data_IF_307426779583
#
_entry.id   IF_307426779583
#
_cell.length_a   1.000
_cell.length_b   1.000
_cell.length_c   1.000
_cell.angle_alpha   90.00
_cell.angle_beta   90.00
_cell.angle_gamma   90.00
#
_symmetry.space_group_name_H-M   'P 1'
#
loop_
_entity.id
_entity.type
_entity.pdbx_description
1 polymer ?
#
# COMPACT_ATOMS: atom_id res chain seq x y z
N UNK A 1 31.26 40.20 25.76
CA UNK A 1 31.48 42.22 25.65
C UNK A 1 30.11 42.38 25.93
N UNK A 2 30.37 44.05 25.95
CA UNK A 2 28.85 44.42 26.84
C UNK A 2 27.70 44.51 26.29
N UNK A 3 26.63 44.48 27.58
CA UNK A 3 25.46 44.78 27.65
C UNK A 3 25.04 46.16 26.88
N UNK A 4 23.54 46.11 26.66
CA UNK A 4 22.74 47.38 26.12
C UNK A 4 21.38 47.08 26.57
N UNK A 5 20.52 47.72 26.86
CA UNK A 5 18.85 48.04 27.16
C UNK A 5 18.50 48.98 26.49
N UNK A 6 17.01 48.90 26.05
CA UNK A 6 16.19 50.17 26.09
C UNK A 6 15.55 49.94 24.67
N UNK A 7 13.95 49.84 23.86
CA UNK A 7 12.90 50.40 25.12
C UNK A 7 11.51 50.87 23.91
N UNK A 8 10.58 50.12 24.69
CA UNK A 8 9.07 50.87 24.37
C UNK A 8 8.23 50.87 23.12
N UNK A 9 7.41 50.36 23.43
CA UNK A 9 5.60 51.09 23.34
C UNK A 9 4.71 50.04 22.81
N UNK A 10 4.00 49.47 24.11
CA UNK A 10 2.02 49.82 24.50
C UNK A 10 1.31 50.13 23.05
N UNK A 11 0.45 49.28 23.04
CA UNK A 11 -0.69 49.02 23.71
C UNK A 11 -1.58 48.28 23.36
N UNK A 12 -3.40 47.54 24.33
CA UNK A 12 -3.18 47.55 25.14
C UNK A 12 -4.80 47.50 25.70
N UNK A 13 -6.02 46.32 25.20
CA UNK A 13 -6.86 46.48 25.68
C UNK A 13 -7.62 45.25 26.35
N UNK A 14 -8.09 44.51 27.34
CA UNK A 14 -8.79 44.72 28.61
C UNK A 14 -10.43 44.72 27.97
N UNK A 15 -10.73 43.26 28.63
CA UNK A 15 -12.08 42.83 28.12
C UNK A 15 -13.20 43.28 29.45
N UNK A 16 -14.07 44.04 29.19
CA UNK A 16 -15.28 43.87 30.45
C UNK A 16 -16.51 43.67 29.66
N UNK A 17 -17.21 43.24 30.80
CA UNK A 17 -18.57 42.38 30.72
C UNK A 17 -20.07 43.31 29.67
N UNK A 18 -20.64 42.65 29.18
CA UNK A 18 -22.33 43.01 28.32
C UNK A 18 -22.99 43.39 29.96
N UNK A 19 -23.46 44.12 29.87
CA UNK A 19 -25.12 44.59 30.45
C UNK A 19 -25.93 44.85 29.41
N UNK A 20 -26.80 43.72 29.51
CA UNK A 20 -28.28 43.62 28.22
C UNK A 20 -29.38 44.82 29.52
N UNK A 21 -29.94 45.72 28.18
CA UNK A 21 -31.16 46.52 28.47
C UNK A 21 -32.26 45.89 27.69
N UNK A 22 -33.51 46.13 28.49
CA UNK A 22 -34.70 45.47 27.63
C UNK A 22 -35.02 46.47 27.27
N UNK A 23 -35.59 46.76 26.03
CA UNK A 23 -36.07 47.36 25.38
C UNK A 23 -37.60 46.91 24.96
N UNK A 24 -39.43 46.92 25.55
CA UNK A 24 -39.91 46.67 24.67
C UNK A 24 -41.05 47.57 24.03
N UNK A 25 -41.13 47.52 22.63
CA UNK A 25 -42.27 47.98 21.74
C UNK A 25 -43.02 47.08 20.66
N UNK A 26 -44.65 47.41 20.22
CA UNK A 26 -44.99 46.09 19.92
C UNK A 26 -45.14 45.68 18.56
N UNK A 27 -45.49 44.43 18.36
CA UNK A 27 -46.42 43.82 17.41
C UNK A 27 -46.87 44.37 16.09
N UNK A 28 -46.55 43.40 15.27
CA UNK A 28 -47.20 43.06 13.94
C UNK A 28 -47.59 41.95 13.49
N UNK A 29 -48.16 41.43 12.59
CA UNK A 29 -48.75 40.60 12.42
C UNK A 29 -47.81 39.18 11.39
N UNK A 30 -47.76 37.96 11.74
CA UNK A 30 -48.23 36.30 10.84
C UNK A 30 -47.75 36.22 9.60
N UNK A 31 -46.62 35.99 9.37
CA UNK A 31 -46.09 34.77 8.30
C UNK A 31 -45.73 33.83 8.71
N UNK A 32 -46.00 32.45 8.50
CA UNK A 32 -45.35 31.16 9.55
C UNK A 32 -43.88 30.89 8.35
N UNK A 33 -42.66 30.85 8.57
CA UNK A 33 -41.99 30.16 7.72
C UNK A 33 -42.14 28.57 7.86
N UNK A 34 -42.13 28.00 7.10
CA UNK A 34 -42.01 26.51 6.56
C UNK A 34 -40.56 26.16 7.41
N UNK A 35 -41.12 24.69 8.75
CA UNK A 35 -39.49 24.69 8.73
C UNK A 35 -39.04 23.79 7.81
N UNK A 36 -38.01 23.20 7.14
CA UNK A 36 -38.23 21.96 6.71
C UNK A 36 -38.05 20.69 7.82
N UNK A 37 -38.35 19.73 7.45
CA UNK A 37 -38.13 18.68 8.36
C UNK A 37 -36.40 18.41 8.70
N UNK A 38 -36.47 18.20 10.07
CA UNK A 38 -35.14 18.06 10.45
C UNK A 38 -34.79 16.55 10.06
N UNK A 39 -33.69 16.30 8.94
CA UNK A 39 -33.25 15.06 9.37
C UNK A 39 -32.57 14.77 10.45
N UNK A 40 -32.65 13.65 11.23
CA UNK A 40 -32.67 13.26 12.64
C UNK A 40 -30.77 13.42 12.34
N UNK A 41 -30.57 13.88 13.27
CA UNK A 41 -28.80 13.38 13.35
C UNK A 41 -28.03 12.56 13.29
N UNK A 42 -27.71 11.85 12.22
CA UNK A 42 -27.75 10.50 11.94
C UNK A 42 -26.66 10.24 13.16
N UNK A 43 -26.96 9.46 14.17
CA UNK A 43 -25.53 9.11 15.00
C UNK A 43 -24.52 8.82 14.31
N UNK A 44 -23.42 8.93 15.30
CA UNK A 44 -21.89 8.55 14.55
C UNK A 44 -22.14 7.26 14.39
N UNK A 45 -21.52 6.59 12.92
CA UNK A 45 -21.47 5.26 13.09
C UNK A 45 -19.95 5.19 13.89
N UNK A 46 -20.20 4.24 14.52
CA UNK A 46 -18.87 3.63 15.75
C UNK A 46 -18.38 2.35 14.49
N UNK A 47 -17.00 2.98 14.00
CA UNK A 47 -16.02 1.95 13.45
C UNK A 47 -15.80 1.08 14.20
N UNK A 48 -16.39 -0.17 14.56
CA UNK A 48 -16.07 -1.55 15.38
C UNK A 48 -15.53 -2.36 14.82
N UNK A 49 -14.16 -2.44 14.76
CA UNK A 49 -13.19 -3.54 14.11
C UNK A 49 -13.38 -4.74 14.92
N UNK A 50 -13.88 -6.19 14.72
CA UNK A 50 -13.76 -7.15 15.50
C UNK A 50 -13.26 -8.19 15.34
N UNK A 51 -11.79 -8.34 15.91
CA UNK A 51 -11.32 -9.77 14.82
C UNK A 51 -11.80 -10.98 15.62
N UNK A 52 -11.76 -11.44 14.70
CA UNK A 52 -12.79 -13.48 14.64
C UNK A 52 -11.38 -14.11 15.23
N UNK A 53 -10.44 -13.98 14.16
CA UNK A 53 -9.52 -14.95 13.35
C UNK A 53 -8.34 -14.82 13.34
N UNK A 54 -6.89 -15.35 13.76
CA UNK A 54 -6.04 -15.11 12.98
C UNK A 54 -5.66 -16.45 12.21
N UNK A 55 -5.25 -17.20 10.85
CA UNK A 55 -4.67 -18.09 10.20
C UNK A 55 -3.59 -18.54 9.38
N UNK A 56 -3.30 -19.52 9.57
CA UNK A 56 -1.91 -19.82 8.28
C UNK A 56 -2.47 -19.60 7.21
N UNK A 57 -1.48 -19.74 6.21
CA UNK A 57 -2.23 -19.22 4.64
C UNK A 57 -0.89 -20.58 4.00
N UNK A 58 0.40 -20.37 4.03
CA UNK A 58 0.93 -20.98 3.94
C UNK A 58 2.38 -20.73 4.74
N UNK A 59 2.87 -22.54 5.03
CA UNK A 59 4.38 -22.28 5.85
C UNK A 59 4.88 -23.64 5.25
N UNK A 60 6.51 -23.21 5.14
CA UNK A 60 6.56 -24.39 4.73
C UNK A 60 8.59 -23.73 5.27
N UNK A 61 9.25 -24.37 6.61
CA UNK A 61 10.21 -23.87 7.10
C UNK A 61 11.74 -24.01 6.10
N UNK A 62 11.54 -24.53 5.02
CA UNK A 62 12.71 -24.63 3.88
C UNK A 62 12.79 -23.47 3.33
N UNK A 63 11.45 -22.58 3.38
CA UNK A 63 11.40 -21.32 2.41
C UNK A 63 11.24 -20.39 3.28
N UNK A 64 11.89 -18.86 2.53
CA UNK A 64 11.42 -17.55 3.02
C UNK A 64 10.95 -17.18 2.50
N UNK A 65 8.97 -17.35 2.74
CA UNK A 65 8.26 -16.53 2.41
C UNK A 65 7.41 -15.53 2.61
N UNK A 66 7.35 -14.10 1.85
CA UNK A 66 7.20 -13.16 2.09
C UNK A 66 6.41 -12.13 0.79
N UNK A 67 5.88 -11.01 1.48
CA UNK A 67 5.06 -9.80 0.14
C UNK A 67 4.34 -10.74 -0.37
N UNK A 68 3.33 -11.06 0.69
CA UNK A 68 2.25 -11.44 -0.40
C UNK A 68 1.05 -10.39 -1.10
N UNK A 69 0.50 -10.67 -1.76
CA UNK A 69 -0.69 -10.11 -2.67
C UNK A 69 -2.30 -10.73 -2.28
N UNK A 70 -3.30 -10.48 -2.16
CA UNK A 70 -4.51 -11.21 -2.65
C UNK A 70 -5.57 -10.69 -3.24
N UNK A 71 -6.35 -11.79 -3.90
CA UNK A 71 -7.53 -11.19 -5.15
C UNK A 71 -8.79 -12.20 -5.23
N UNK A 72 -9.81 -11.98 -4.71
CA UNK A 72 -11.02 -12.84 -5.11
C UNK A 72 -11.95 -13.44 -6.50
N UNK A 73 -11.04 -14.04 -7.12
CA UNK A 73 -11.90 -14.28 -8.63
C UNK A 73 -12.51 -15.36 -8.75
N UNK A 74 -13.43 -15.51 -9.47
CA UNK A 74 -14.68 -16.90 -10.20
C UNK A 74 -14.74 -17.53 -8.61
N UNK A 75 -15.14 -16.81 -7.73
CA UNK A 75 -15.08 -17.33 -6.16
C UNK A 75 -14.33 -17.81 -5.30
N UNK A 76 -13.20 -18.05 -5.86
CA UNK A 76 -11.88 -18.27 -5.31
C UNK A 76 -11.33 -17.14 -5.21
N UNK A 77 -10.21 -17.70 -3.80
CA UNK A 77 -9.15 -16.69 -3.18
C UNK A 77 -8.06 -17.35 -3.45
N UNK A 78 -7.01 -16.34 -4.14
CA UNK A 78 -5.82 -16.39 -4.73
C UNK A 78 -4.72 -15.71 -3.96
N UNK A 79 -3.66 -16.10 -3.25
CA UNK A 79 -2.64 -15.40 -2.69
C UNK A 79 -1.49 -16.28 -3.30
N UNK A 80 -1.34 -14.57 -3.75
CA UNK A 80 0.33 -15.10 -4.47
C UNK A 80 1.51 -14.40 -3.31
N UNK A 81 2.42 -15.13 -3.23
CA UNK A 81 3.21 -14.58 -2.57
C UNK A 81 5.01 -14.93 -3.58
N UNK A 82 6.49 -13.68 -2.80
CA UNK A 82 7.45 -14.68 -2.93
C UNK A 82 8.34 -15.67 -1.98
N UNK A 83 8.82 -16.57 -2.67
CA UNK A 83 9.45 -17.75 -2.02
C UNK A 83 10.87 -17.76 -2.68
N UNK A 84 11.57 -17.85 -1.95
CA UNK A 84 13.27 -18.42 -1.93
C UNK A 84 13.74 -19.34 -0.97
N UNK A 85 15.02 -20.35 -1.19
CA UNK A 85 15.17 -21.04 0.18
C UNK A 85 15.60 -20.33 1.14
N UNK A 86 15.14 -20.64 2.60
CA UNK A 86 15.26 -19.90 3.66
C UNK A 86 17.26 -20.08 3.95
N UNK A 87 17.99 -19.01 4.11
CA UNK A 87 19.62 -19.07 3.75
C UNK A 87 20.27 -20.09 5.04
N UNK A 88 19.28 -19.22 6.69
CA UNK A 88 19.77 -19.90 7.69
C UNK A 88 19.47 -21.61 7.66
N UNK A 89 19.39 -22.30 6.12
CA UNK A 89 19.71 -23.44 6.09
C UNK A 89 20.93 -23.81 5.91
N UNK A 90 21.73 -22.60 5.23
CA UNK A 90 23.13 -23.18 4.68
C UNK A 90 24.06 -22.48 5.44
N UNK A 91 23.25 -21.84 7.32
CA UNK A 91 24.30 -22.08 8.13
C UNK A 91 24.54 -19.93 8.09
N UNK A 92 23.49 -19.40 7.63
CA UNK A 92 23.79 -17.73 7.44
C UNK A 92 23.40 -17.54 8.65
N UNK A 93 23.91 -16.15 8.96
CA UNK A 93 23.26 -15.80 10.14
C UNK A 93 22.14 -14.49 10.19
N UNK A 94 21.90 -14.21 8.47
CA UNK A 94 21.15 -13.21 8.51
C UNK A 94 20.18 -13.73 6.95
N UNK A 95 18.96 -12.89 6.78
CA UNK A 95 18.04 -13.09 5.77
C UNK A 95 18.29 -12.10 4.92
N UNK A 96 18.32 -12.76 3.06
CA UNK A 96 18.52 -12.06 1.91
C UNK A 96 17.41 -11.38 1.43
N UNK A 97 16.83 -10.10 1.21
CA UNK A 97 15.77 -10.24 0.67
C UNK A 97 16.09 -10.06 -1.08
N UNK A 98 17.21 -10.33 -1.63
CA UNK A 98 17.52 -10.94 -3.02
C UNK A 98 18.08 -12.27 -2.52
N UNK A 99 17.61 -13.23 -3.79
CA UNK A 99 17.94 -14.64 -3.99
C UNK A 99 17.60 -14.87 -5.20
N UNK A 100 18.72 -15.67 -5.72
CA UNK A 100 18.61 -15.97 -7.26
C UNK A 100 17.58 -17.09 -7.55
N UNK A 101 17.04 -17.81 -6.54
CA UNK A 101 15.82 -18.47 -6.86
C UNK A 101 14.77 -18.38 -5.83
N UNK A 102 14.45 -16.81 -5.83
CA UNK A 102 13.52 -16.45 -5.54
C UNK A 102 12.64 -16.14 -6.41
N UNK A 103 11.42 -16.65 -6.59
CA UNK A 103 10.09 -17.30 -7.59
C UNK A 103 8.73 -16.66 -6.86
N UNK A 104 7.91 -16.50 -7.85
CA UNK A 104 6.47 -16.12 -7.54
C UNK A 104 5.59 -17.06 -7.20
N UNK A 105 5.41 -17.30 -6.31
CA UNK A 105 4.10 -18.54 -5.79
C UNK A 105 2.42 -18.62 -5.30
N UNK A 106 1.60 -19.41 -5.65
CA UNK A 106 0.37 -19.14 -5.53
C UNK A 106 -0.41 -20.56 -4.98
N UNK A 107 -1.26 -19.76 -3.80
CA UNK A 107 -2.06 -20.51 -3.10
C UNK A 107 -3.55 -20.45 -3.19
N UNK A 108 -4.47 -21.32 -3.22
CA UNK A 108 -6.21 -21.47 -3.42
C UNK A 108 -6.58 -21.53 -2.67
N UNK A 109 -8.04 -20.82 -2.44
CA UNK A 109 -9.05 -21.50 -1.06
C UNK A 109 -10.31 -20.81 -1.78
N UNK A 110 -11.18 -21.70 -1.39
CA UNK A 110 -13.10 -21.72 -2.09
C UNK A 110 -13.32 -20.78 -0.61
N UNK A 111 -12.78 -20.57 0.65
CA UNK A 111 -13.94 -20.04 1.38
C UNK A 111 -13.04 -18.88 2.38
N UNK A 112 -11.53 -18.62 1.64
CA UNK A 112 -10.56 -17.91 2.71
C UNK A 112 -9.78 -18.20 3.76
N UNK A 113 -9.95 -19.43 4.17
CA UNK A 113 -10.09 -20.21 5.55
C UNK A 113 -9.14 -21.31 5.84
N UNK A 114 -9.11 -22.62 4.48
CA UNK A 114 -8.52 -23.72 4.09
C UNK A 114 -7.40 -23.21 2.64
N UNK A 115 -6.58 -23.54 2.81
CA UNK A 115 -5.31 -23.40 1.72
C UNK A 115 -4.98 -24.41 0.90
N UNK A 116 -4.67 -24.61 -0.43
CA UNK A 116 -3.88 -25.38 -1.06
C UNK A 116 -2.53 -25.08 -0.35
N UNK A 117 -2.23 -26.89 -0.04
CA UNK A 117 -0.76 -26.95 1.00
C UNK A 117 0.48 -26.52 -0.51
N UNK A 118 0.35 -27.43 -1.79
CA UNK A 118 1.11 -27.27 -2.64
C UNK A 118 1.32 -25.73 -3.39
N UNK A 119 2.10 -25.19 -3.34
CA UNK A 119 2.16 -23.52 -4.01
C UNK A 119 2.62 -23.60 -5.67
N UNK A 120 1.46 -23.61 -6.17
CA UNK A 120 1.65 -23.18 -7.98
C UNK A 120 3.03 -22.27 -8.09
N UNK A 121 3.34 -22.68 -9.58
CA UNK A 121 4.58 -21.34 -9.89
C UNK A 121 3.51 -20.21 -10.76
N UNK A 122 3.94 -19.29 -10.49
CA UNK A 122 3.50 -18.22 -11.21
C UNK A 122 4.58 -17.66 -12.02
N UNK A 123 5.76 -17.61 -11.59
CA UNK A 123 6.93 -17.15 -12.01
C UNK A 123 8.37 -17.61 -11.61
N UNK A 124 9.16 -17.50 -12.31
CA UNK A 124 10.95 -17.73 -11.95
C UNK A 124 11.36 -16.66 -13.96
N UNK A 125 11.95 -15.70 -12.83
CA UNK A 125 12.52 -14.84 -13.57
C UNK A 125 13.89 -15.41 -14.27
N UNK A 126 14.25 -15.38 -15.99
CA UNK A 126 15.08 -16.43 -16.38
C UNK A 126 16.57 -15.99 -16.30
N UNK A 127 16.34 -14.65 -15.86
CA UNK A 127 17.82 -14.00 -15.52
C UNK A 127 17.87 -13.66 -13.94
N UNK A 128 16.93 -14.14 -12.88
CA UNK A 128 17.70 -13.98 -11.60
C UNK A 128 16.06 -14.43 -10.45
N UNK A 129 16.35 -13.29 -9.13
CA UNK A 129 15.23 -13.86 -8.54
C UNK A 129 14.15 -12.70 -8.68
N UNK A 130 12.81 -13.33 -8.60
CA UNK A 130 11.61 -12.48 -8.61
C UNK A 130 11.29 -12.42 -7.37
N UNK A 131 10.32 -10.96 -7.30
CA UNK A 131 9.64 -10.24 -6.21
C UNK A 131 8.89 -10.02 -5.80
N UNK A 132 8.10 -9.79 -5.00
CA UNK A 132 7.16 -9.28 -4.66
C UNK A 132 5.81 -8.97 -5.56
N UNK A 133 4.92 -9.81 -5.92
CA UNK A 133 3.86 -10.78 -6.47
C UNK A 133 2.70 -9.56 -6.03
N UNK A 134 2.17 -8.52 -6.84
CA UNK A 134 1.12 -7.68 -6.95
C UNK A 134 0.50 -8.13 -7.46
N UNK A 135 -1.00 -8.91 -7.65
CA UNK A 135 -2.03 -8.96 -8.21
C UNK A 135 -3.20 -7.80 -8.08
N UNK A 136 -3.81 -7.78 -9.42
CA UNK A 136 -5.03 -7.07 -9.21
C UNK A 136 -6.14 -8.08 -10.21
N UNK A 137 -7.39 -8.18 -9.90
CA UNK A 137 -8.53 -8.66 -10.55
C UNK A 137 -9.03 -7.55 -11.55
N UNK A 138 -9.14 -7.50 -12.97
CA UNK A 138 -9.72 -6.62 -13.32
C UNK A 138 -11.41 -7.18 -13.50
N UNK A 139 -12.10 -6.21 -13.96
CA UNK A 139 -13.30 -6.29 -13.99
C UNK A 139 -14.01 -7.54 -15.23
N UNK A 140 -12.83 -7.81 -16.15
CA UNK A 140 -13.36 -8.99 -17.11
C UNK A 140 -12.96 -10.40 -16.42
N UNK A 141 -12.44 -10.61 -15.38
CA UNK A 141 -11.70 -11.51 -14.90
C UNK A 141 -10.22 -11.69 -14.92
N UNK A 142 -9.94 -10.82 -16.00
CA UNK A 142 -8.10 -10.98 -16.23
C UNK A 142 -7.79 -10.66 -14.80
N UNK A 143 -6.24 -11.30 -14.72
CA UNK A 143 -5.72 -11.31 -13.52
C UNK A 143 -4.01 -10.78 -14.13
N UNK A 144 -3.70 -9.09 -13.80
CA UNK A 144 -2.11 -8.68 -13.52
C UNK A 144 -1.89 -8.91 -12.47
N UNK A 145 -0.50 -9.53 -12.66
CA UNK A 145 0.51 -9.41 -11.54
C UNK A 145 1.68 -9.35 -11.74
N UNK A 146 1.93 -7.97 -11.04
CA UNK A 146 2.97 -7.03 -11.29
C UNK A 146 4.25 -7.56 -10.50
N UNK A 147 5.91 -7.94 -10.42
CA UNK A 147 6.63 -7.68 -9.52
C UNK A 147 7.64 -6.79 -10.72
N UNK A 148 9.16 -7.48 -9.54
CA UNK A 148 10.45 -7.17 -10.23
C UNK A 148 11.55 -8.00 -9.88
N UNK A 149 12.48 -8.13 -10.96
CA UNK A 149 13.60 -8.76 -10.09
C UNK A 149 15.30 -8.18 -9.94
N UNK A 150 16.03 -9.19 -9.42
CA UNK A 150 17.10 -8.57 -8.84
C UNK A 150 18.13 -10.24 -9.63
N UNK A 151 19.04 -9.46 -10.42
CA UNK A 151 20.13 -10.15 -11.10
C UNK A 151 21.60 -10.57 -10.51
N UNK A 152 22.59 -11.45 -10.16
CA UNK A 152 23.12 -11.76 -8.82
C UNK A 152 24.69 -11.15 -9.88
N UNK A 153 25.01 -10.65 -9.45
CA UNK A 153 26.79 -10.00 -10.14
C UNK A 153 27.56 -9.69 -9.09
N UNK A 154 28.89 -9.94 -9.51
CA UNK A 154 29.68 -9.22 -8.91
C UNK A 154 29.87 -7.79 -8.71
N UNK A 155 30.89 -7.24 -7.95
CA UNK A 155 31.07 -5.61 -8.04
C UNK A 155 31.61 -5.61 -9.08
N UNK A 156 32.57 -5.96 -9.33
CA UNK A 156 33.50 -6.06 -10.82
C UNK A 156 32.48 -5.81 -12.05
N UNK A 157 31.31 -7.04 -11.88
CA UNK A 157 31.02 -6.92 -13.07
C UNK A 157 30.23 -5.89 -13.48
N UNK A 158 29.26 -5.71 -12.36
CA UNK A 158 28.23 -4.67 -11.99
C UNK A 158 28.68 -3.34 -12.44
N UNK A 159 30.15 -3.20 -12.65
CA UNK A 159 31.03 -1.48 -12.91
C UNK A 159 31.79 -2.29 -14.19
N UNK A 160 31.16 -2.89 -14.80
CA UNK A 160 31.51 -3.18 -16.13
C UNK A 160 30.38 -2.97 -16.92
N UNK A 161 29.42 -2.97 -16.54
CA UNK A 161 27.95 -2.56 -17.28
C UNK A 161 28.06 -1.15 -17.57
N UNK A 162 26.71 -1.05 -18.63
CA UNK A 162 26.73 0.65 -18.88
C UNK A 162 26.18 1.23 -17.87
N UNK A 163 26.46 2.08 -17.42
CA UNK A 163 25.81 3.08 -16.42
C UNK A 163 24.87 3.94 -16.44
N UNK A 164 24.27 4.18 -15.71
CA UNK A 164 24.57 3.62 -14.21
C UNK A 164 23.20 2.68 -14.15
N UNK A 165 23.87 1.59 -13.12
CA UNK A 165 22.73 0.70 -12.56
C UNK A 165 22.59 0.93 -10.91
N UNK A 166 21.03 0.21 -10.78
CA UNK A 166 21.07 -0.02 -9.40
C UNK A 166 21.52 -1.35 -9.06
N UNK A 167 22.90 -1.31 -8.06
CA UNK A 167 23.16 -2.47 -7.70
C UNK A 167 23.39 -2.34 -5.85
N UNK A 168 22.90 -4.08 -5.39
CA UNK A 168 22.24 -3.22 -3.97
C UNK A 168 23.18 -5.22 -3.67
N UNK A 169 23.93 -4.98 -2.49
CA UNK A 169 24.29 -6.54 -2.15
C UNK A 169 24.83 -7.31 -2.88
N UNK A 170 24.93 -7.09 -3.55
CA UNK A 170 25.83 -8.59 -5.11
C UNK A 170 24.30 -8.54 -5.95
N UNK A 171 23.47 -7.56 -6.19
CA UNK A 171 22.70 -7.97 -6.89
C UNK A 171 22.43 -6.33 -7.84
N UNK A 172 22.25 -6.74 -9.23
CA UNK A 172 21.56 -5.62 -10.04
C UNK A 172 20.50 -5.62 -10.46
N UNK A 173 19.38 -4.72 -10.25
CA UNK A 173 18.02 -4.61 -10.76
C UNK A 173 17.45 -5.19 -12.21
N UNK A 174 17.04 -5.50 -12.40
CA UNK A 174 16.08 -6.09 -13.36
C UNK A 174 15.04 -5.39 -14.15
N UNK A 175 14.50 -4.31 -13.56
CA UNK A 175 13.80 -3.71 -12.92
C UNK A 175 11.95 -4.31 -13.15
N UNK A 176 10.95 -3.54 -13.28
CA UNK A 176 9.79 -4.19 -13.39
C UNK A 176 9.16 -5.05 -14.52
N UNK A 177 8.49 -5.73 -14.42
CA UNK A 177 7.18 -6.55 -15.43
C UNK A 177 5.95 -6.78 -14.62
N UNK A 178 5.38 -6.94 -15.70
CA UNK A 178 3.76 -7.45 -15.28
C UNK A 178 3.01 -8.82 -15.96
N UNK A 179 2.88 -9.86 -15.78
CA UNK A 179 2.23 -10.85 -16.25
C UNK A 179 0.77 -11.04 -16.06
N UNK A 180 0.05 -11.35 -16.67
CA UNK A 180 -1.62 -11.59 -17.23
C UNK A 180 -1.95 -13.30 -17.14
N UNK A 181 -3.18 -13.34 -16.38
CA UNK A 181 -3.79 -14.68 -16.78
C UNK A 181 -5.19 -14.08 -17.01
N UNK A 182 -5.83 -15.31 -17.86
CA UNK A 182 -6.90 -14.91 -18.36
C UNK A 182 -7.69 -16.54 -18.01
N UNK A 183 -7.32 -17.19 -17.15
CA UNK A 183 -7.65 -18.78 -16.89
C UNK A 183 -7.70 -18.96 -15.00
N UNK A 184 -7.88 -17.83 -14.87
CA UNK A 184 -7.87 -18.04 -13.00
C UNK A 184 -6.46 -17.99 -12.52
N UNK A 185 -5.20 -17.96 -12.65
CA UNK A 185 -3.80 -18.15 -12.53
C UNK A 185 -3.40 -19.29 -13.03
N UNK A 186 -4.15 -19.99 -13.96
CA UNK A 186 -3.57 -21.65 -14.16
C UNK A 186 -1.90 -20.98 -15.00
N UNK A 187 -2.11 -20.32 -15.96
CA UNK A 187 -1.41 -20.03 -16.72
C UNK A 187 -1.09 -18.47 -17.03
N UNK A 188 0.08 -18.40 -17.18
CA UNK A 188 0.60 -16.51 -17.33
C UNK A 188 0.85 -16.28 -18.52
N UNK A 189 1.03 -15.50 -18.76
CA UNK A 189 1.95 -14.76 -20.08
C UNK A 189 3.10 -14.05 -19.97
N UNK A 190 4.25 -14.42 -20.86
CA UNK A 190 5.70 -13.74 -21.12
C UNK A 190 4.96 -12.67 -20.56
N UNK A 191 6.38 -12.08 -19.65
CA UNK A 191 6.44 -10.74 -18.99
C UNK A 191 6.14 -9.29 -20.15
N UNK A 192 5.41 -8.41 -19.41
CA UNK A 192 5.11 -7.16 -19.86
C UNK A 192 5.63 -6.24 -19.14
N UNK A 193 7.11 -5.73 -20.10
CA UNK A 193 7.95 -4.51 -19.33
C UNK A 193 7.29 -2.94 -19.56
N UNK A 194 6.83 -3.04 -18.49
CA UNK A 194 6.30 -1.28 -18.44
C UNK A 194 7.16 -0.12 -18.71
N UNK A 195 7.59 1.27 -19.24
CA UNK A 195 8.01 1.95 -19.83
C UNK A 195 8.71 2.31 -18.62
N UNK A 196 10.13 2.69 -18.68
CA UNK A 196 10.84 3.55 -17.39
C UNK A 196 9.72 4.76 -17.08
N UNK A 197 10.31 5.34 -15.86
CA UNK A 197 9.78 6.72 -15.79
C UNK A 197 10.72 7.55 -16.52
N UNK A 198 10.43 8.33 -16.90
CA UNK A 198 11.36 9.99 -17.33
C UNK A 198 11.81 11.16 -16.02
N UNK A 199 13.13 10.95 -16.34
CA UNK A 199 14.22 11.53 -15.19
C UNK A 199 14.88 10.90 -14.63
N UNK A 200 14.80 9.10 -15.06
CA UNK A 200 15.76 8.25 -14.51
C UNK A 200 16.83 7.83 -15.47
N UNK A 201 17.92 8.04 -15.36
CA UNK A 201 19.16 7.10 -16.52
C UNK A 201 19.35 5.65 -16.30
N UNK A 202 18.54 4.88 -15.20
CA UNK A 202 19.10 3.72 -14.59
C UNK A 202 18.75 3.01 -15.99
N UNK A 203 19.45 1.90 -15.70
CA UNK A 203 19.80 0.55 -16.70
C UNK A 203 19.75 -0.62 -16.10
N UNK A 204 18.97 -1.58 -16.61
CA UNK A 204 19.22 -3.12 -16.19
C UNK A 204 20.48 -3.89 -16.75
N UNK A 205 20.56 -4.99 -16.31
CA UNK A 205 21.83 -5.77 -16.65
C UNK A 205 22.19 -5.63 -18.05
N UNK A 206 21.49 -5.79 -19.20
CA UNK A 206 21.46 -5.71 -20.30
C UNK A 206 21.54 -4.32 -20.83
N UNK A 207 21.74 -3.39 -20.06
CA UNK A 207 21.96 -1.73 -20.70
C UNK A 207 20.52 -1.18 -21.61
N UNK A 208 19.43 -1.88 -20.98
CA UNK A 208 18.20 -1.10 -21.52
C UNK A 208 17.76 -0.07 -20.35
N UNK A 209 16.96 0.87 -20.90
CA UNK A 209 16.20 2.07 -19.52
C UNK A 209 15.38 0.75 -18.73
N UNK A 210 15.54 1.27 -17.10
CA UNK A 210 14.96 -0.11 -15.97
C UNK A 210 13.78 0.56 -16.17
N UNK A 211 12.96 -1.25 -16.76
CA UNK A 211 11.42 -0.86 -16.23
C UNK A 211 10.70 -0.42 -15.06
N UNK A 212 9.82 0.52 -15.52
CA UNK A 212 9.21 1.06 -14.13
C UNK A 212 8.78 -0.21 -12.88
N UNK A 213 8.76 -0.01 -11.51
CA UNK A 213 7.91 -1.43 -10.64
C UNK A 213 7.72 -0.75 -9.29
N UNK A 214 6.91 -0.76 -8.55
CA UNK A 214 6.80 -0.94 -6.83
C UNK A 214 6.46 -2.55 -6.41
N UNK A 215 6.48 -2.35 -5.05
CA UNK A 215 5.22 -3.22 -4.41
C UNK A 215 4.02 -2.07 -4.23
N UNK A 216 2.96 -2.39 -4.16
CA UNK A 216 1.93 -1.97 -3.60
C UNK A 216 0.26 -2.28 -4.60
N UNK A 217 -0.82 -2.08 -4.35
CA UNK A 217 -2.34 -2.37 -5.21
C UNK A 217 -2.04 -1.50 -5.98
N UNK A 218 -2.42 -2.22 -7.20
CA UNK A 218 -2.83 -1.68 -8.59
C UNK A 218 -4.49 -1.57 -8.52
N UNK A 219 -5.37 -0.45 -8.94
CA UNK A 219 -6.25 -0.52 -9.01
C UNK A 219 -7.10 0.20 -10.67
N UNK A 220 -8.28 -0.96 -10.75
CA UNK A 220 -8.92 -0.47 -11.67
C UNK A 220 -10.16 0.73 -11.43
N UNK A 221 -10.13 1.64 -11.81
CA UNK A 221 -10.74 2.83 -12.28
C UNK A 221 -12.60 2.08 -12.59
N UNK A 222 -13.06 3.35 -12.04
CA UNK A 222 -15.12 3.43 -13.19
C UNK A 222 -15.15 3.12 -14.41
N UNK A 223 -14.05 4.02 -15.28
CA UNK A 223 -13.70 3.86 -16.41
C UNK A 223 -13.24 2.70 -17.21
N UNK A 224 -12.48 1.86 -16.34
CA UNK A 224 -11.74 0.58 -16.95
C UNK A 224 -10.56 0.70 -16.58
N UNK A 225 -9.91 2.48 -16.97
CA UNK A 225 -8.67 2.50 -16.58
C UNK A 225 -7.98 1.61 -15.67
N UNK A 226 -6.69 1.55 -15.40
CA UNK A 226 -6.18 0.29 -14.46
C UNK A 226 -4.89 1.79 -14.05
N UNK A 227 -4.92 2.40 -12.65
CA UNK A 227 -3.83 2.91 -12.15
C UNK A 227 -2.34 1.79 -11.68
N UNK A 228 -1.27 2.28 -11.81
CA UNK A 228 -0.51 1.72 -10.85
C UNK A 228 0.53 3.30 -10.56
N UNK A 229 1.04 3.15 -9.33
CA UNK A 229 1.61 3.93 -8.74
C UNK A 229 3.52 3.63 -8.62
N UNK A 230 3.98 3.93 -9.38
CA UNK A 230 5.55 3.16 -9.69
C UNK A 230 6.40 4.07 -8.99
N UNK A 231 8.02 3.65 -8.88
CA UNK A 231 8.95 3.77 -7.66
C UNK A 231 9.32 4.35 -8.85
N UNK A 232 10.57 5.66 -8.99
CA UNK A 232 11.49 5.95 -9.66
C UNK A 232 13.01 6.38 -8.83
N UNK A 233 13.73 5.79 -8.89
CA UNK A 233 15.23 6.17 -8.38
C UNK A 233 15.33 7.65 -9.16
N UNK A 234 15.89 8.46 -7.92
CA UNK A 234 15.77 10.02 -8.22
C UNK A 234 17.56 10.20 -7.85
N UNK A 235 18.74 9.71 -7.27
CA UNK A 235 19.79 10.09 -6.98
C UNK A 235 20.91 9.23 -7.53
N UNK A 236 22.10 9.42 -7.43
CA UNK A 236 23.16 8.54 -7.84
C UNK A 236 23.56 7.75 -6.83
N UNK A 237 23.04 7.97 -5.73
CA UNK A 237 23.57 7.46 -4.41
C UNK A 237 22.78 6.63 -4.10
N UNK A 238 21.64 6.23 -4.45
CA UNK A 238 20.62 5.06 -4.62
C UNK A 238 20.07 5.34 -3.58
N UNK A 239 19.59 5.62 -2.40
CA UNK A 239 18.90 6.28 -1.50
C UNK A 239 17.44 6.93 -1.68
N UNK A 240 17.44 8.08 -2.71
CA UNK A 240 16.18 9.05 -2.72
C UNK A 240 15.30 7.96 -4.20
N UNK A 241 13.96 7.56 -3.75
CA UNK A 241 12.53 7.24 -4.65
C UNK A 241 11.76 8.32 -4.45
N UNK A 242 11.21 8.68 -5.51
CA UNK A 242 9.86 9.29 -6.10
C UNK A 242 8.87 8.33 -6.41
N UNK A 243 7.57 9.01 -6.31
CA UNK A 243 6.27 7.76 -6.94
C UNK A 243 5.68 9.22 -8.21
N UNK A 244 5.54 8.04 -9.16
CA UNK A 244 4.72 8.75 -10.30
C UNK A 244 3.58 7.71 -10.49
N UNK A 245 2.77 7.98 -11.45
CA UNK A 245 1.55 7.46 -11.59
C UNK A 245 1.57 7.03 -12.83
N UNK A 246 1.78 5.45 -13.36
CA UNK A 246 1.33 5.29 -14.49
C UNK A 246 0.05 4.70 -14.67
N UNK A 247 -0.71 4.77 -16.21
CA UNK A 247 -2.04 3.98 -16.31
C UNK A 247 -2.14 3.42 -17.61
N UNK A 248 -2.76 1.89 -17.77
CA UNK A 248 -3.06 1.71 -18.90
C UNK A 248 -4.59 1.65 -18.98
N UNK A 249 -5.01 1.90 -20.28
CA UNK A 249 -6.68 1.71 -21.21
C UNK A 249 -6.62 0.72 -21.83
N UNK A 250 -5.71 -0.31 -21.40
CA UNK A 250 -5.96 -1.86 -22.64
C UNK A 250 -6.07 -2.97 -22.00
N UNK A 251 -6.13 -2.71 -20.53
CA UNK A 251 -6.26 -4.39 -19.63
C UNK A 251 -4.72 -4.38 -19.07
N UNK A 252 -3.87 -3.82 -19.12
CA UNK A 252 -2.83 -4.02 -18.42
C UNK A 252 -1.69 -4.26 -19.77
N UNK A 253 -2.03 -4.08 -20.73
CA UNK A 253 -0.79 -5.09 -22.02
C UNK A 253 0.06 -3.79 -22.43
N UNK A 254 -0.25 -2.20 -22.28
CA UNK A 254 0.93 -1.01 -22.44
C UNK A 254 0.28 -0.34 -21.44
N UNK A 255 1.22 0.55 -20.78
CA UNK A 255 1.22 1.57 -19.86
C UNK A 255 1.41 2.73 -20.33
N UNK A 256 1.43 4.14 -20.24
CA UNK A 256 1.72 5.59 -20.24
C UNK A 256 1.64 6.09 -19.14
N UNK A 257 2.19 7.39 -19.10
CA UNK A 257 2.62 8.09 -17.98
C UNK A 257 1.84 8.89 -17.64
N UNK A 258 1.33 9.18 -16.81
CA UNK A 258 0.16 10.06 -16.27
C UNK A 258 0.45 11.80 -15.81
N UNK A 259 1.26 11.06 -14.13
CA UNK A 259 1.91 12.72 -13.30
C UNK A 259 3.22 12.14 -12.12
N UNK A 260 3.15 13.06 -11.50
CA UNK A 260 4.55 12.90 -9.98
C UNK A 260 3.06 12.82 -9.11
N UNK A 261 3.64 11.80 -7.98
CA UNK A 261 2.46 11.82 -7.26
C UNK A 261 2.95 11.90 -6.05
N UNK A 262 4.18 12.15 -5.56
CA UNK A 262 4.99 12.57 -4.48
C UNK A 262 6.75 12.39 -5.05
N UNK A 263 7.32 13.41 -4.52
CA UNK A 263 8.63 14.12 -5.07
C UNK A 263 9.39 14.92 -3.44
N UNK A 264 10.15 15.16 -3.25
CA UNK A 264 10.70 15.89 -2.18
C UNK A 264 12.11 16.03 -1.94
N UNK A 265 12.79 16.91 -1.74
CA UNK A 265 14.30 16.79 -1.72
C UNK A 265 14.41 16.30 -0.57
N UNK A 266 13.91 16.72 0.52
CA UNK A 266 14.61 15.69 1.82
C UNK A 266 13.61 14.79 2.20
N UNK A 267 12.63 14.21 1.59
CA UNK A 267 12.28 12.82 1.60
C UNK A 267 12.45 11.77 0.49
N UNK A 268 12.30 10.11 1.21
CA UNK A 268 12.12 9.05 -0.18
C UNK A 268 10.71 8.59 0.10
N UNK A 269 10.18 8.38 -1.17
CA UNK A 269 8.99 7.73 -1.45
C UNK A 269 9.09 6.30 -2.24
N UNK A 270 8.56 5.30 -1.50
CA UNK A 270 8.83 4.04 -1.58
C UNK A 270 7.44 3.10 -2.10
N UNK A 271 6.88 2.41 -1.33
CA UNK A 271 6.28 1.50 -1.87
C UNK A 271 4.99 2.12 -1.79
N UNK A 272 3.85 1.62 -2.50
CA UNK A 272 2.60 2.76 -2.84
C UNK A 272 1.71 2.02 -3.44
N UNK A 273 0.15 2.18 -2.60
CA UNK A 273 -0.77 1.38 -3.41
C UNK A 273 -1.68 2.45 -3.98
N UNK A 274 -2.31 2.18 -4.96
CA UNK A 274 -3.14 3.75 -5.37
C UNK A 274 -4.88 2.78 -5.23
N UNK A 275 -5.54 4.26 -5.12
CA UNK A 275 -7.33 3.86 -5.14
C UNK A 275 -7.77 5.01 -5.27
N UNK A 276 -9.32 4.93 -6.48
CA UNK A 276 -9.91 5.67 -6.74
C UNK A 276 -11.29 5.76 -6.01
N UNK A 277 -11.80 7.11 -5.40
CA UNK A 277 -12.72 7.22 -4.38
C UNK A 277 -13.71 7.02 -5.04
N UNK A 278 -14.80 7.24 -4.40
CA UNK A 278 -16.63 7.31 -5.07
C UNK A 278 -16.20 8.30 -5.92
N UNK A 279 -16.39 9.57 -4.82
CA UNK A 279 -15.68 11.26 -6.00
C UNK A 279 -15.53 11.34 -7.27
N UNK A 280 -13.95 10.11 -7.22
CA UNK A 280 -13.22 9.66 -8.38
C UNK A 280 -11.60 10.65 -8.41
N UNK A 281 -11.54 10.72 -7.05
CA UNK A 281 -9.98 11.19 -6.88
C UNK A 281 -9.10 10.15 -6.58
N UNK A 282 -7.60 9.79 -6.96
CA UNK A 282 -7.00 9.36 -6.88
C UNK A 282 -6.21 9.05 -6.00
N UNK A 283 -6.22 8.59 -5.42
CA UNK A 283 -5.91 8.38 -4.01
C UNK A 283 -4.09 7.49 -4.08
N UNK A 284 -3.43 7.84 -3.56
CA UNK A 284 -2.03 6.93 -3.33
C UNK A 284 -1.50 7.02 -1.88
N UNK A 285 -1.54 5.83 -0.79
CA UNK A 285 -1.27 5.72 0.10
C UNK A 285 0.10 4.99 0.05
N UNK A 286 1.52 5.80 0.80
CA UNK A 286 2.75 5.64 0.88
C UNK A 286 3.53 5.27 1.64
N UNK A 287 4.85 4.53 1.43
CA UNK A 287 5.55 4.07 2.73
C UNK A 287 6.73 5.62 2.43
N UNK A 288 6.94 6.01 3.30
CA UNK A 288 8.21 6.90 3.50
C UNK A 288 9.72 6.57 4.43
N UNK A 289 10.30 7.42 4.21
CA UNK A 289 11.78 7.04 5.26
C UNK A 289 11.17 7.23 6.85
N UNK A 290 12.21 6.81 7.52
CA UNK A 290 11.73 7.01 8.83
C UNK A 290 10.39 6.19 9.51
N UNK A 291 9.99 5.29 9.03
CA UNK A 291 8.85 4.36 9.30
C UNK A 291 7.51 5.45 8.78
N UNK A 292 7.86 6.31 8.45
CA UNK A 292 6.69 7.56 8.21
C UNK A 292 6.20 6.80 7.10
N UNK A 293 4.55 7.59 6.84
CA UNK A 293 3.76 7.36 5.71
C UNK A 293 3.34 8.69 4.76
N UNK A 294 2.74 8.52 3.88
CA UNK A 294 2.55 10.09 3.12
C UNK A 294 0.99 9.32 2.56
N UNK A 295 0.08 10.55 2.48
CA UNK A 295 -1.53 10.08 1.29
C UNK A 295 -0.63 11.36 0.18
N UNK A 296 -1.40 10.52 -0.69
CA UNK A 296 -1.13 12.04 -2.06
C UNK A 296 -2.49 12.04 -3.10
N UNK A 297 -2.70 13.18 -3.50
CA UNK A 297 -4.51 12.79 -3.78
C UNK A 297 -4.19 14.04 -5.04
N UNK A 298 -4.67 13.32 -6.27
CA UNK A 298 -5.12 14.49 -7.67
C UNK A 298 -6.71 14.04 -7.47
N UNK A 299 -7.37 15.59 -7.77
CA UNK A 299 -8.59 15.61 -8.24
C UNK A 299 -8.82 16.04 -9.76
N UNK A 300 -7.91 15.99 -10.14
CA UNK A 300 -8.09 15.82 -12.04
C UNK A 300 -7.78 14.12 -12.93
N UNK A 301 -7.78 13.43 -12.61
CA UNK A 301 -7.81 11.99 -12.85
C UNK A 301 -6.27 11.69 -13.05
N UNK A 302 -5.77 11.89 -11.86
CA UNK A 302 -4.04 11.78 -12.22
C UNK A 302 -2.93 12.13 -12.61
N UNK A 303 -2.94 13.76 -13.29
CA UNK A 303 -2.15 14.16 -13.83
C UNK A 303 -1.28 15.17 -12.91
N UNK A 304 -1.76 15.90 -12.08
CA UNK A 304 -1.34 16.59 -10.11
C UNK A 304 -1.63 16.01 -9.34
N UNK A 305 -0.46 16.26 -8.16
CA UNK A 305 -1.09 15.45 -7.44
C UNK A 305 -0.42 16.50 -6.01
N UNK A 306 -1.03 16.18 -4.45
CA UNK A 306 -0.72 16.85 -3.69
C UNK A 306 -0.18 16.00 -2.51
N UNK A 307 0.91 16.05 -1.80
CA UNK A 307 1.08 14.78 -0.82
C UNK A 307 1.13 15.06 0.38
N UNK A 308 0.57 14.47 1.68
CA UNK A 308 0.98 14.91 3.15
C UNK A 308 1.28 14.38 4.02
N UNK A 309 2.10 14.10 5.35
CA UNK A 309 2.33 13.06 5.85
C UNK A 309 0.58 12.65 6.61
N UNK A 310 0.53 11.35 6.52
CA UNK A 310 -0.81 11.08 7.24
C UNK A 310 -1.00 11.29 8.99
N UNK A 311 0.63 11.27 9.79
CA UNK A 311 0.69 11.42 10.90
C UNK A 311 0.86 10.16 11.68
N UNK A 312 1.14 8.82 11.19
CA UNK A 312 1.08 7.83 11.82
C UNK A 312 2.10 6.70 10.86
N UNK A 313 3.08 5.86 11.80
CA UNK A 313 4.36 4.94 11.17
C UNK A 313 3.68 3.36 10.87
N UNK A 314 4.14 2.78 9.60
CA UNK A 314 3.31 1.58 9.32
C UNK A 314 3.97 1.34 7.87
N UNK A 315 3.92 0.51 7.20
CA UNK A 315 4.55 0.09 6.08
C UNK A 315 4.67 -1.22 5.93
N UNK A 316 4.36 -2.04 4.50
CA UNK A 316 3.95 -0.87 3.24
C UNK A 316 2.33 -0.95 3.38
N UNK A 317 1.80 0.21 3.11
CA UNK A 317 0.22 0.04 2.90
C UNK A 317 -0.60 -0.47 2.24
N UNK A 318 -1.68 -1.01 2.32
CA UNK A 318 -2.55 -1.18 1.51
C UNK A 318 -4.25 -1.60 1.63
N UNK A 319 -4.94 -0.98 0.67
CA UNK A 319 -6.09 -0.61 0.97
C UNK A 319 -7.66 -1.24 0.19
N UNK A 320 -8.54 -1.94 0.62
CA UNK A 320 -9.91 -1.75 0.09
C UNK A 320 -11.19 -1.42 0.25
N UNK A 321 -11.79 -1.32 -0.58
CA UNK A 321 -13.25 -0.79 -0.53
C UNK A 321 -13.86 -1.58 0.16
N UNK A 322 -15.02 -1.33 1.30
CA UNK A 322 -16.11 -1.94 1.79
C UNK A 322 -17.16 -1.67 1.37
N UNK A 323 -18.08 -2.71 1.31
CA UNK A 323 -19.40 -2.84 1.18
C UNK A 323 -20.31 -1.26 1.32
N UNK A 324 -19.82 -0.48 2.40
CA UNK A 324 -20.31 1.02 2.47
C UNK A 324 -19.57 2.09 2.41
N UNK A 325 -18.52 2.24 0.95
CA UNK A 325 -17.81 2.56 0.40
C UNK A 325 -16.69 3.18 1.55
N UNK A 326 -16.70 2.75 2.65
CA UNK A 326 -15.38 2.87 3.95
C UNK A 326 -14.46 2.06 2.98
N UNK A 327 -12.83 2.75 3.48
CA UNK A 327 -12.28 1.99 3.13
C UNK A 327 -10.98 1.31 4.05
N UNK A 328 -10.93 0.03 3.99
CA UNK A 328 -10.43 -0.64 5.21
C UNK A 328 -8.68 -0.74 4.94
N UNK A 329 -7.90 0.22 5.61
CA UNK A 329 -6.32 0.91 5.18
C UNK A 329 -5.43 -0.38 6.40
N UNK A 330 -4.83 -0.88 6.05
CA UNK A 330 -3.84 -2.34 6.25
C UNK A 330 -2.34 -1.56 6.27
N UNK A 331 -1.47 -1.72 7.09
CA UNK A 331 0.08 -1.79 7.31
C UNK A 331 0.64 -2.79 8.30
N UNK A 332 1.73 -3.01 7.49
CA UNK A 332 3.13 -3.76 8.68
C UNK A 332 3.29 -2.62 9.31
N UNK A 333 3.46 -3.10 11.28
CA UNK A 333 4.38 -1.85 12.28
C UNK A 333 5.41 -2.60 12.81
N UNK A 334 6.34 -1.86 12.21
CA UNK A 334 7.42 -2.70 12.62
C UNK A 334 8.86 -1.82 13.74
N UNK A 335 7.64 -1.81 14.76
CA UNK A 335 8.28 -1.04 16.19
C UNK A 335 7.60 -2.00 17.04
N UNK A 336 7.86 -1.90 18.32
CA UNK A 336 7.61 -2.80 19.16
C UNK A 336 5.91 -2.20 19.75
N UNK A 337 5.38 -2.64 20.53
CA UNK A 337 5.00 -4.48 19.32
C UNK A 337 4.48 -4.88 18.04
N UNK A 338 5.23 -5.90 17.50
CA UNK A 338 5.58 -5.49 16.01
C UNK A 338 4.73 -6.76 15.31
N UNK A 339 3.94 -6.00 14.32
CA UNK A 339 2.96 -6.45 13.56
C UNK A 339 2.49 -6.25 12.84
N UNK A 340 0.64 -6.24 13.10
CA UNK A 340 0.09 -6.10 11.72
C UNK A 340 -0.90 -4.86 12.14
N UNK A 341 -1.36 -3.73 11.63
CA UNK A 341 -2.38 -2.69 12.04
C UNK A 341 -3.58 -2.02 11.23
N UNK A 342 -4.53 -1.71 11.17
CA UNK A 342 -5.66 -1.24 10.28
C UNK A 342 -6.16 0.15 10.77
N UNK A 343 -6.91 0.41 10.06
CA UNK A 343 -7.66 2.12 10.25
C UNK A 343 -9.07 1.38 9.34
N UNK A 344 -10.18 2.13 9.69
CA UNK A 344 -11.46 2.27 8.45
C UNK A 344 -11.21 3.70 8.70
N UNK A 345 -10.90 3.75 6.98
CA UNK A 345 -11.19 5.79 6.85
C UNK A 345 -12.64 5.86 6.10
N UNK A 346 -13.10 6.74 6.15
CA UNK A 346 -14.00 7.42 5.35
C UNK A 346 -13.91 7.27 3.99
N UNK A 347 -14.97 7.55 3.24
CA UNK A 347 -15.09 6.73 1.68
C UNK A 347 -14.08 7.84 0.74
N UNK A 348 -13.59 8.69 0.98
CA UNK A 348 -13.12 9.88 0.78
C UNK A 348 -11.64 9.88 0.71
N UNK A 349 -11.46 9.48 1.93
CA UNK A 349 -9.89 8.89 2.97
C UNK A 349 -9.36 10.61 3.33
N UNK A 350 -10.64 11.17 3.86
CA UNK A 350 -10.18 12.27 4.50
C UNK A 350 -9.63 12.28 6.29
N UNK A 351 -10.42 11.72 6.75
CA UNK A 351 -10.38 11.59 8.19
C UNK A 351 -8.88 10.62 8.47
N UNK A 352 -7.80 9.85 7.44
CA UNK A 352 -6.98 9.46 7.71
C UNK A 352 -6.08 9.83 8.81
N UNK A 353 -5.78 11.05 8.86
CA UNK A 353 -4.72 11.57 10.40
C UNK A 353 -5.85 11.61 11.77
N UNK A 354 -7.19 11.19 11.73
CA UNK A 354 -7.60 10.50 13.11
C UNK A 354 -8.53 9.74 13.20
N UNK A 355 -8.94 8.81 12.44
CA UNK A 355 -9.17 7.36 12.43
C UNK A 355 -8.79 6.65 13.39
N UNK A 356 -9.34 5.76 13.60
CA UNK A 356 -8.56 5.11 15.02
C UNK A 356 -7.73 4.04 14.54
N UNK A 357 -6.82 3.45 14.91
CA UNK A 357 -5.91 2.23 14.64
C UNK A 357 -6.39 0.98 15.19
N UNK A 358 -6.43 0.36 15.10
CA UNK A 358 -6.51 -0.80 15.47
C UNK A 358 -5.67 -2.27 15.13
N UNK A 359 -5.12 -3.14 16.27
CA UNK A 359 -3.95 -3.41 16.20
C UNK A 359 -4.05 -5.12 15.68
N UNK A 360 -4.25 -5.97 14.23
CA UNK A 360 -4.64 -7.29 13.96
C UNK A 360 -3.90 -7.90 14.67
N UNK A 361 -2.50 -7.76 14.51
CA UNK A 361 -1.18 -8.35 15.48
C UNK A 361 -0.02 -7.56 15.85
N UNK A 362 0.29 -7.92 16.82
CA UNK A 362 1.46 -7.93 18.15
C UNK A 362 2.48 -8.63 19.08
N UNK A 363 2.37 -9.95 18.14
CA UNK A 363 3.19 -11.36 18.38
C UNK A 363 4.13 -11.53 17.18
N UNK A 364 4.91 -10.90 16.39
CA UNK A 364 5.56 -11.22 15.58
C UNK A 364 7.14 -11.31 16.59
N UNK A 365 7.46 -12.46 16.05
CA UNK A 365 8.87 -13.43 16.38
C UNK A 365 10.01 -12.74 16.53
N UNK A 366 11.11 -12.98 16.41
CA UNK A 366 12.16 -11.88 16.54
C UNK A 366 12.54 -10.80 15.06
N UNK A 367 12.57 -9.38 15.60
CA UNK A 367 13.04 -8.56 14.37
C UNK A 367 11.91 -7.79 14.05
N UNK A 368 12.39 -7.20 13.09
CA UNK A 368 11.02 -6.07 12.17
C UNK A 368 10.91 -6.97 11.11
N UNK A 369 11.21 -8.23 10.32
CA UNK A 369 10.66 -8.79 9.36
C UNK A 369 9.21 -9.66 9.08
N UNK A 370 7.81 -8.45 8.97
CA UNK A 370 6.83 -8.48 8.90
C UNK A 370 6.38 -7.81 7.94
N UNK A 371 5.00 -7.85 7.97
CA UNK A 371 3.96 -6.90 7.35
C UNK A 371 3.80 -7.27 5.83
N UNK A 372 3.62 -6.04 4.77
CA UNK A 372 3.16 -6.21 3.24
C UNK A 372 1.96 -6.38 3.47
N UNK A 373 0.74 -6.42 4.32
CA UNK A 373 -0.49 -6.50 4.15
C UNK A 373 -1.34 -6.06 3.16
N UNK A 374 -1.82 -6.91 2.92
CA UNK A 374 -3.33 -7.06 1.26
C UNK A 374 -4.13 -7.45 2.15
N UNK A 375 -5.71 -6.94 1.96
CA UNK A 375 -6.67 -6.81 2.41
C UNK A 375 -7.84 -7.37 1.32
N UNK A 376 -8.57 -8.51 1.50
CA UNK A 376 -10.05 -8.37 0.31
C UNK A 376 -11.13 -8.82 1.20
N UNK A 377 -12.00 -7.99 0.54
CA UNK A 377 -13.72 -8.58 0.88
C UNK A 377 -13.94 -10.09 0.81
N UNK A 378 -14.14 -10.47 1.90
CA UNK A 378 -14.79 -12.12 1.84
C UNK A 378 -16.27 -11.39 1.40
N UNK A 379 -17.71 -11.18 2.31
CA UNK A 379 -18.93 -10.78 2.19
C UNK A 379 -18.96 -9.52 2.80
N UNK A 380 -20.72 -9.18 3.11
CA UNK A 380 -21.02 -8.03 3.57
C UNK A 380 -20.31 -6.95 4.76
N UNK A 381 -19.74 -7.67 6.08
CA UNK A 381 -19.18 -7.57 7.12
C UNK A 381 -18.13 -7.98 7.20
N UNK A 382 -16.90 -9.20 6.54
CA UNK A 382 -15.53 -9.30 6.66
C UNK A 382 -14.29 -9.16 5.70
N UNK A 383 -13.47 -8.85 6.67
CA UNK A 383 -12.23 -8.72 5.65
C UNK A 383 -11.47 -9.92 5.80
N UNK A 384 -10.49 -10.40 4.96
CA UNK A 384 -9.13 -11.13 5.51
C UNK A 384 -8.27 -10.24 4.88
N UNK A 385 -7.50 -10.26 5.95
CA UNK A 385 -6.07 -9.26 5.47
C UNK A 385 -4.88 -10.51 5.35
N UNK A 386 -4.13 -10.09 4.59
CA UNK A 386 -3.00 -11.16 4.07
C UNK A 386 -1.93 -10.49 4.97
N UNK A 387 -1.43 -11.05 5.25
CA UNK A 387 0.33 -10.72 5.28
C UNK A 387 1.83 -11.48 5.42
N UNK A 388 2.68 -11.47 5.94
CA UNK A 388 4.05 -12.35 6.22
C UNK A 388 3.79 -11.80 7.61
N UNK A 389 4.61 -12.93 8.26
CA UNK A 389 5.24 -12.41 10.11
C UNK A 389 5.52 -13.61 10.05
N UNK A 390 6.98 -13.81 10.96
CA UNK A 390 8.30 -14.15 11.37
C UNK A 390 7.28 -15.19 12.87
N UNK A 391 7.31 -16.21 12.90
CA UNK A 391 6.80 -17.46 13.94
C UNK A 391 7.55 -17.03 15.38
N UNK A 392 7.51 -17.82 16.27
CA UNK A 392 8.77 -17.38 17.61
C UNK A 392 10.07 -18.81 17.14
N UNK A 393 10.06 -19.63 16.37
CA UNK A 393 11.09 -20.04 15.84
C UNK A 393 11.62 -19.32 14.83
N UNK A 394 11.25 -18.44 14.74
CA UNK A 394 12.09 -17.99 13.09
C UNK A 394 11.44 -18.39 11.66
N UNK A 395 10.61 -18.99 11.54
CA UNK A 395 10.22 -19.25 10.35
C UNK A 395 9.62 -18.59 9.89
N UNK A 396 9.53 -17.62 8.78
CA UNK A 396 8.15 -16.90 7.78
C UNK A 396 6.74 -17.65 7.54
N UNK A 397 6.01 -17.10 8.18
CA UNK A 397 4.48 -17.64 7.18
C UNK A 397 3.97 -16.68 6.48
N UNK A 398 3.03 -16.91 5.33
CA UNK A 398 2.25 -16.27 5.25
C UNK A 398 1.00 -16.41 5.96
N UNK A 399 0.47 -15.28 6.40
CA UNK A 399 -0.96 -15.47 7.94
C UNK A 399 -1.52 -14.58 6.98
N UNK A 400 -2.84 -14.80 7.83
CA UNK A 400 -3.80 -13.86 7.67
C UNK A 400 -4.58 -13.61 9.03
N UNK A 401 -5.39 -12.23 9.03
CA UNK A 401 -6.21 -12.34 10.25
C UNK A 401 -7.65 -11.74 9.19
N UNK A 402 -8.47 -12.86 9.75
CA UNK A 402 -10.41 -11.87 9.40
C UNK A 402 -10.60 -11.71 10.36
N UNK A 403 -11.42 -10.34 9.90
CA UNK A 403 -11.89 -9.40 10.83
C UNK A 403 -13.17 -9.54 10.33
N UNK A 404 -14.39 -8.95 11.29
CA UNK A 404 -15.86 -8.10 11.01
C UNK A 404 -15.74 -6.75 11.35
N UNK A 405 -16.26 -5.86 10.41
CA UNK A 405 -15.98 -4.73 10.05
C UNK A 405 -17.82 -4.01 10.07
N UNK A 406 -18.32 -4.57 10.27
CA UNK A 406 -19.77 -4.19 10.69
C UNK A 406 -20.03 -2.79 11.07
N UNK A 407 -20.74 -1.86 10.69
CA UNK A 407 -21.93 -1.25 11.31
C UNK A 407 -22.10 -1.11 12.68
N UNK A 408 -21.60 -0.65 13.28
CA UNK A 408 -23.00 -0.99 14.98
C UNK A 408 -23.68 0.35 14.85
N UNK A 409 -24.87 0.16 14.53
CA UNK A 409 -25.63 0.73 14.82
C UNK A 409 -26.26 1.18 16.38
N UNK A 410 -25.82 2.35 16.86
CA UNK A 410 -25.18 2.75 18.22
C UNK A 410 -27.21 2.45 18.34
N UNK A 411 -27.49 1.92 20.01
CA UNK A 411 -28.70 2.21 20.41
C UNK A 411 -28.91 2.94 21.10
#
# INVERSE_FOLDING_TARGET
MKSIILNFRKTGVVAVLLLSFILVCPSCKDSDPVTPEGEDPELPIENKITKIKDIVIYENPEFYVTSPSVVKNDGEYLVAFRSAPDNLLFGETNYSFTHVNSYLKLVRSNDGENWTQDAEMIYAHPYGGAQDPCLLKLNDGTLLCSGYGWCKLSAERANGLKQPVYYNRGFVSLGGYVLRSSDNGKTWSSPIYPPRVDGSDYKDVFGDPLAAYNRGALYQGKSGRVYWVVTRLDDATQERFSNHLLISDDSGRTWSYSGEVAADSGHSFGEASVYETPKGDIVAFIRMDDMKTSISRSTDGGKTFKWETMGFNGHALAAVRLPDDRVFLTYGYRQEPCGIRCKILDAECSDFATAEEFILRDDNGRGTDVGYSWPVVIDNSKVLVVYYITGPNGNRTISGTIVDVSTGKVN
#
